data_IF_560032106697
#
_entry.id   IF_560032106697
#
_cell.length_a   1.000
_cell.length_b   1.000
_cell.length_c   1.000
_cell.angle_alpha   90.00
_cell.angle_beta   90.00
_cell.angle_gamma   90.00
#
_symmetry.space_group_name_H-M   'P 1'
#
loop_
_entity.id
_entity.type
_entity.pdbx_description
1 polymer ?
#
# COMPACT_ATOMS: atom_id res chain seq x y z
N UNK A 1 -4.81 -34.60 20.50
CA UNK A 1 -3.74 -34.17 20.24
C UNK A 1 -3.93 -33.67 18.85
N UNK A 2 -4.19 -34.93 17.75
CA UNK A 2 -4.41 -34.62 16.51
C UNK A 2 -5.35 -33.28 15.91
N UNK A 3 -6.37 -33.57 16.45
CA UNK A 3 -7.20 -32.04 16.24
C UNK A 3 -6.62 -30.30 16.67
N UNK A 4 -5.97 -30.26 17.19
CA UNK A 4 -5.41 -29.36 17.99
C UNK A 4 -3.85 -29.35 17.09
N UNK A 5 -2.88 -29.88 16.49
CA UNK A 5 -2.05 -30.36 15.68
C UNK A 5 -2.20 -29.51 14.68
N UNK A 6 -3.28 -30.24 13.95
CA UNK A 6 -3.93 -29.92 12.32
C UNK A 6 -4.75 -28.41 12.53
N UNK A 7 -5.04 -28.32 14.07
CA UNK A 7 -5.67 -26.44 13.95
C UNK A 7 -4.44 -25.97 13.88
N UNK A 8 -3.48 -25.63 14.61
CA UNK A 8 -1.93 -24.97 14.56
C UNK A 8 -1.37 -24.93 13.41
N UNK A 9 -1.41 -26.28 12.50
CA UNK A 9 -0.59 -25.51 11.28
C UNK A 9 -1.33 -25.26 10.44
N UNK A 10 -2.93 -24.99 10.40
CA UNK A 10 -3.64 -24.57 9.39
C UNK A 10 -3.70 -22.85 9.54
N UNK A 11 -3.69 -22.30 10.94
CA UNK A 11 -3.76 -21.01 11.54
C UNK A 11 -2.17 -20.84 10.83
N UNK A 12 -1.23 -21.50 11.07
CA UNK A 12 0.09 -21.00 10.83
C UNK A 12 -0.04 -20.60 9.16
N UNK A 13 -0.47 -21.83 8.32
CA UNK A 13 -0.76 -21.68 6.58
C UNK A 13 -1.25 -20.11 6.50
N UNK A 14 -2.69 -20.07 6.71
CA UNK A 14 -3.70 -18.95 6.79
C UNK A 14 -2.86 -17.79 7.36
N UNK A 15 -2.07 -17.88 8.68
CA UNK A 15 -1.10 -16.38 8.80
C UNK A 15 -0.01 -15.54 8.02
N UNK A 16 0.71 -16.96 7.15
CA UNK A 16 1.79 -16.84 5.89
C UNK A 16 1.11 -16.64 5.30
N UNK A 17 0.38 -16.88 4.55
CA UNK A 17 -0.96 -16.29 3.02
C UNK A 17 -1.00 -15.20 3.42
N UNK A 18 -1.51 -14.34 4.44
CA UNK A 18 -1.98 -13.01 4.74
C UNK A 18 -0.84 -12.49 4.92
N UNK A 19 -0.26 -12.49 5.20
CA UNK A 19 1.39 -11.83 5.71
C UNK A 19 1.87 -11.55 3.93
N UNK A 20 2.21 -12.70 3.39
CA UNK A 20 2.70 -12.55 1.86
C UNK A 20 1.27 -11.28 0.90
N UNK A 21 0.46 -11.71 0.71
CA UNK A 21 -0.31 -10.96 0.87
C UNK A 21 -0.42 -9.31 1.02
N UNK A 22 -0.49 -8.63 2.13
CA UNK A 22 -0.06 -7.64 2.83
C UNK A 22 1.27 -7.18 2.12
N UNK A 23 2.09 -7.51 2.01
CA UNK A 23 3.90 -7.75 1.16
C UNK A 23 3.43 -7.34 0.33
N UNK A 24 2.55 -8.09 -0.46
CA UNK A 24 2.62 -7.59 -2.31
C UNK A 24 1.58 -6.19 -2.30
N UNK A 25 0.58 -6.12 -1.66
CA UNK A 25 -0.37 -4.91 -1.41
C UNK A 25 0.50 -3.72 -0.86
N UNK A 26 1.42 -3.55 -0.30
CA UNK A 26 2.26 -2.88 0.21
C UNK A 26 3.36 -2.14 -0.58
N UNK A 27 3.90 -3.31 -1.47
CA UNK A 27 4.83 -3.10 -2.65
C UNK A 27 4.09 -2.38 -4.14
N UNK A 28 2.84 -2.80 -4.10
CA UNK A 28 2.35 -2.05 -4.91
C UNK A 28 1.45 -0.83 -4.98
N UNK A 29 0.92 -0.60 -3.71
CA UNK A 29 0.60 0.84 -3.23
C UNK A 29 1.69 1.22 -3.23
N UNK A 30 2.89 1.28 -2.46
CA UNK A 30 4.52 2.15 -3.05
C UNK A 30 4.81 2.80 -4.41
N UNK A 31 4.38 1.52 -5.01
CA UNK A 31 4.63 1.78 -6.80
C UNK A 31 3.68 2.70 -7.20
N UNK A 32 2.20 2.86 -6.86
CA UNK A 32 1.12 4.11 -6.66
C UNK A 32 1.49 4.90 -6.94
N UNK A 33 1.80 5.38 -5.44
CA UNK A 33 2.13 6.48 -4.91
C UNK A 33 3.52 7.24 -5.86
N UNK A 34 4.75 6.12 -5.96
CA UNK A 34 5.91 6.66 -6.76
C UNK A 34 5.09 7.02 -8.34
N UNK A 35 4.29 6.22 -9.17
CA UNK A 35 3.34 6.88 -9.87
C UNK A 35 2.38 7.93 -9.90
N UNK A 36 2.32 8.27 -8.84
CA UNK A 36 1.45 9.28 -8.84
C UNK A 36 2.25 10.97 -9.05
N UNK A 37 3.30 10.31 -8.16
CA UNK A 37 4.16 11.80 -7.84
C UNK A 37 5.21 11.85 -9.40
N UNK A 38 5.22 10.83 -9.74
CA UNK A 38 6.07 10.63 -11.60
C UNK A 38 5.55 11.63 -12.31
N UNK A 39 3.76 10.82 -12.53
CA UNK A 39 2.88 11.97 -13.42
C UNK A 39 2.47 13.04 -13.15
N UNK A 40 2.82 14.02 -11.74
CA UNK A 40 2.54 15.03 -11.61
C UNK A 40 3.76 15.81 -11.98
N UNK A 41 4.80 15.53 -11.97
CA UNK A 41 6.38 16.39 -12.40
C UNK A 41 6.38 16.13 -13.90
N UNK A 42 5.79 15.19 -15.05
CA UNK A 42 5.34 15.13 -16.32
C UNK A 42 4.67 15.78 -16.90
N UNK A 43 3.38 15.84 -16.07
CA UNK A 43 2.33 16.75 -16.55
C UNK A 43 2.61 18.39 -16.26
N UNK A 44 3.20 18.58 -15.27
CA UNK A 44 3.83 20.18 -14.92
C UNK A 44 2.66 21.31 -15.02
N UNK A 45 1.39 20.67 -14.42
CA UNK A 45 0.50 21.41 -14.44
C UNK A 45 -0.16 22.53 -13.01
N UNK A 46 -0.26 23.53 -13.61
CA UNK A 46 -0.33 24.68 -11.91
C UNK A 46 -1.20 23.65 -11.07
N UNK A 47 -1.50 23.56 -9.97
CA UNK A 47 -2.15 23.77 -8.60
C UNK A 47 -2.65 22.12 -9.11
N UNK A 48 -2.11 21.43 -9.59
CA UNK A 48 -2.59 19.83 -9.35
C UNK A 48 -2.44 18.87 -8.74
N UNK A 49 -1.50 19.61 -7.67
CA UNK A 49 -0.38 18.46 -6.45
C UNK A 49 -1.66 17.74 -5.63
N UNK A 50 -2.75 18.31 -5.43
CA UNK A 50 -3.63 17.71 -4.66
C UNK A 50 -4.31 16.59 -5.19
N UNK A 51 -4.38 16.76 -6.90
CA UNK A 51 -5.11 16.07 -7.18
C UNK A 51 -4.13 14.80 -7.39
N UNK A 52 -2.95 14.89 -7.91
CA UNK A 52 -1.81 13.46 -7.79
C UNK A 52 -1.71 12.79 -6.63
N UNK A 53 -1.81 13.41 -5.73
CA UNK A 53 -1.74 13.33 -4.20
C UNK A 53 -3.26 12.42 -4.02
N UNK A 54 -4.11 12.84 -3.90
CA UNK A 54 -5.15 11.77 -4.13
C UNK A 54 -5.24 10.47 -4.60
N UNK A 55 -4.88 11.12 -6.18
CA UNK A 55 -4.96 9.95 -6.79
C UNK A 55 -3.95 8.42 -6.88
N UNK A 56 -2.89 8.98 -6.07
CA UNK A 56 -2.01 7.94 -5.96
C UNK A 56 -2.18 7.14 -4.50
N UNK A 57 -2.76 7.95 -3.52
CA UNK A 57 -3.60 7.32 -2.55
C UNK A 57 -4.81 6.42 -2.63
N UNK A 58 -5.74 6.97 -3.55
CA UNK A 58 -6.82 6.22 -4.58
C UNK A 58 -6.22 4.94 -4.47
N UNK A 59 -4.93 5.26 -5.73
CA UNK A 59 -4.67 3.88 -6.55
C UNK A 59 -3.68 2.96 -5.32
N UNK A 60 -3.27 2.95 -4.33
CA UNK A 60 -2.78 2.59 -3.48
C UNK A 60 -3.78 1.98 -2.51
N UNK A 61 -4.94 2.31 -1.98
CA UNK A 61 -5.54 1.97 -1.24
C UNK A 61 -6.92 0.71 -1.88
N UNK A 62 -6.62 0.85 -3.24
CA UNK A 62 -7.60 -0.20 -3.90
C UNK A 62 -6.81 -1.10 -3.83
N UNK A 63 -5.48 -1.61 -3.30
CA UNK A 63 -5.25 -2.66 -3.30
C UNK A 63 -5.50 -3.48 -2.24
N UNK A 64 -5.57 -2.32 -1.21
CA UNK A 64 -5.77 -3.68 0.12
C UNK A 64 -5.14 -3.25 1.22
N UNK A 65 -5.50 -3.58 2.51
CA UNK A 65 -5.05 -3.01 3.66
C UNK A 65 -3.30 -2.62 3.50
N UNK A 66 -2.53 -3.52 3.13
CA UNK A 66 -0.83 -2.84 2.73
C UNK A 66 -1.06 -2.29 1.75
N UNK A 67 -1.64 -1.72 1.16
CA UNK A 67 -1.55 -0.50 0.04
C UNK A 67 -1.99 0.75 0.41
N UNK A 68 -3.20 0.31 1.29
CA UNK A 68 -3.61 1.83 2.16
C UNK A 68 -2.59 1.50 3.44
N UNK A 69 -1.70 1.16 3.91
CA UNK A 69 -0.68 1.56 4.81
C UNK A 69 0.29 1.99 3.95
N UNK A 70 0.99 1.94 3.14
CA UNK A 70 1.80 2.66 2.41
C UNK A 70 1.42 3.25 2.18
N UNK A 71 0.07 3.82 1.30
CA UNK A 71 -0.15 5.21 1.26
C UNK A 71 -0.03 5.90 2.42
N UNK A 72 -0.66 5.69 3.42
CA UNK A 72 -0.37 6.32 4.90
C UNK A 72 1.39 6.86 4.95
N UNK A 73 1.57 5.97 4.93
CA UNK A 73 3.80 5.97 5.39
C UNK A 73 4.14 7.08 4.31
N UNK A 74 4.05 6.66 3.35
CA UNK A 74 4.33 7.63 2.27
C UNK A 74 4.05 9.25 2.46
N UNK A 75 2.47 9.28 2.65
CA UNK A 75 1.87 10.77 2.75
C UNK A 75 2.84 11.46 4.00
N UNK A 76 2.71 10.46 5.15
CA UNK A 76 2.92 11.27 6.64
C UNK A 76 4.86 11.39 6.17
N UNK A 77 5.41 10.86 5.47
CA UNK A 77 6.92 11.46 5.04
C UNK A 77 6.95 12.15 4.13
N UNK A 78 5.85 12.08 3.14
CA UNK A 78 5.74 13.67 2.85
C UNK A 78 5.88 14.95 2.84
N UNK A 79 4.86 14.77 4.26
CA UNK A 79 4.53 15.99 4.84
C UNK A 79 5.85 16.48 5.67
N UNK A 80 6.69 15.95 6.01
CA UNK A 80 7.35 16.23 7.25
C UNK A 80 8.98 16.93 5.87
N UNK A 81 8.93 16.43 4.78
CA UNK A 81 9.60 17.04 3.72
C UNK A 81 9.33 18.10 2.73
N UNK A 82 8.27 18.64 3.91
CA UNK A 82 7.75 19.67 2.95
C UNK A 82 7.37 21.30 3.87
#
# INVERSE_FOLDING_TARGET
MKLLTGLVFCSLVLGVHSWFSFIGEAFGGARDMWRAYTDMREANYINADKYFHARGNYDAAQRGPGGAWAAKVISLFSAELQ
#
